data_IF_652978728229
#
_entry.id   IF_652978728229
#
_cell.length_a   1.000
_cell.length_b   1.000
_cell.length_c   1.000
_cell.angle_alpha   90.00
_cell.angle_beta   90.00
_cell.angle_gamma   90.00
#
_symmetry.space_group_name_H-M   'P 1'
#
loop_
_entity.id
_entity.type
_entity.pdbx_description
1 polymer ?
#
# COMPACT_ATOMS: atom_id res chain seq x y z
N UNK A 1 -73.45 48.08 -20.27
CA UNK A 1 -72.44 47.04 -20.75
C UNK A 1 -70.71 47.22 -20.51
N UNK A 2 -70.69 48.80 -19.83
CA UNK A 2 -69.43 48.77 -19.07
C UNK A 2 -68.96 48.57 -17.59
N UNK A 3 -70.39 48.35 -17.01
CA UNK A 3 -69.52 48.21 -15.29
C UNK A 3 -69.75 46.47 -15.16
N UNK A 4 -70.03 45.53 -15.67
CA UNK A 4 -69.60 45.02 -15.49
C UNK A 4 -68.36 44.31 -15.42
N UNK A 5 -67.60 44.33 -16.89
CA UNK A 5 -66.30 44.50 -17.22
C UNK A 5 -65.37 44.53 -16.15
N UNK A 6 -65.33 45.60 -15.15
CA UNK A 6 -64.48 45.70 -14.21
C UNK A 6 -64.30 44.99 -13.03
N UNK A 7 -65.56 44.63 -12.42
CA UNK A 7 -66.01 43.50 -11.57
C UNK A 7 -65.42 42.23 -11.61
N UNK A 8 -65.22 41.48 -12.62
CA UNK A 8 -64.60 40.68 -12.68
C UNK A 8 -62.92 40.39 -13.47
N UNK A 9 -62.16 41.85 -13.85
CA UNK A 9 -61.14 42.01 -13.93
C UNK A 9 -60.45 42.03 -12.35
N UNK A 10 -61.16 42.80 -11.67
CA UNK A 10 -61.18 43.02 -9.84
C UNK A 10 -60.96 41.61 -9.35
N UNK A 11 -61.63 40.79 -9.66
CA UNK A 11 -62.62 39.28 -8.97
C UNK A 11 -60.86 38.71 -9.30
N UNK A 12 -60.76 38.20 -10.30
CA UNK A 12 -60.03 37.87 -11.00
C UNK A 12 -58.10 38.36 -10.31
N UNK A 13 -58.10 39.66 -10.00
CA UNK A 13 -56.67 39.88 -9.64
C UNK A 13 -56.58 39.86 -8.63
N UNK A 14 -57.85 39.56 -7.25
CA UNK A 14 -57.95 39.55 -6.04
C UNK A 14 -57.84 38.04 -5.97
N UNK A 15 -58.05 37.22 -6.53
CA UNK A 15 -58.44 35.50 -6.89
C UNK A 15 -56.76 35.49 -7.13
N UNK A 16 -56.27 36.11 -8.21
CA UNK A 16 -54.65 35.68 -8.26
C UNK A 16 -53.71 36.05 -7.29
N UNK A 17 -54.11 37.31 -6.53
CA UNK A 17 -53.17 37.58 -5.40
C UNK A 17 -53.51 36.89 -3.97
N UNK A 18 -54.48 36.43 -3.74
CA UNK A 18 -54.88 35.34 -2.78
C UNK A 18 -54.00 33.85 -2.73
N UNK A 19 -54.06 33.44 -4.25
CA UNK A 19 -53.57 32.14 -4.32
C UNK A 19 -51.87 32.34 -4.72
N UNK A 20 -51.61 33.29 -5.35
CA UNK A 20 -50.11 33.79 -5.31
C UNK A 20 -49.49 33.72 -3.78
N UNK A 21 -50.52 34.42 -2.66
CA UNK A 21 -49.73 34.37 -1.40
C UNK A 21 -50.27 33.26 -0.70
N UNK A 22 -50.89 32.29 -0.79
CA UNK A 22 -51.04 31.10 -0.19
C UNK A 22 -49.93 30.06 -0.76
N UNK A 23 -49.20 30.13 -1.98
CA UNK A 23 -48.41 29.10 -2.03
C UNK A 23 -47.27 30.07 -1.66
N UNK A 24 -46.88 31.38 -1.67
CA UNK A 24 -45.45 32.27 -1.15
C UNK A 24 -45.57 31.76 0.85
N UNK A 25 -46.96 31.74 1.07
CA UNK A 25 -46.98 31.04 2.72
C UNK A 25 -46.33 29.83 2.50
N UNK A 26 -46.97 29.03 1.94
CA UNK A 26 -46.41 27.21 1.90
C UNK A 26 -45.07 27.07 1.36
N UNK A 27 -44.98 27.58 0.43
CA UNK A 27 -43.12 27.74 0.38
C UNK A 27 -42.05 27.75 1.03
N UNK A 28 -42.35 28.45 1.81
CA UNK A 28 -41.64 29.45 3.37
C UNK A 28 -41.87 28.62 4.35
N UNK A 29 -42.86 28.05 4.54
CA UNK A 29 -43.45 26.86 5.84
C UNK A 29 -42.29 25.19 5.46
N UNK A 30 -42.33 25.29 4.42
CA UNK A 30 -41.54 24.15 3.62
C UNK A 30 -39.91 24.39 4.26
N UNK A 31 -39.63 25.21 3.44
CA UNK A 31 -38.62 25.94 3.39
C UNK A 31 -37.85 26.00 5.16
N UNK A 32 -38.49 26.74 5.87
CA UNK A 32 -38.66 26.29 7.38
C UNK A 32 -38.18 25.36 8.35
N UNK A 33 -39.37 24.33 7.62
CA UNK A 33 -38.90 22.92 8.11
C UNK A 33 -37.77 22.45 7.61
N UNK A 34 -37.57 22.42 6.52
CA UNK A 34 -36.18 22.14 5.80
C UNK A 34 -35.06 22.34 6.70
N UNK A 35 -35.19 23.51 7.08
CA UNK A 35 -34.32 24.31 7.75
C UNK A 35 -34.15 23.58 9.26
N UNK A 36 -34.79 23.50 9.82
CA UNK A 36 -35.11 23.00 11.70
C UNK A 36 -34.90 21.41 10.79
N UNK A 37 -34.92 20.71 9.90
CA UNK A 37 -34.42 18.95 9.49
C UNK A 37 -32.61 18.86 9.76
N UNK A 38 -32.50 19.97 8.49
CA UNK A 38 -30.90 19.97 8.82
C UNK A 38 -30.23 20.45 10.22
N UNK A 39 -30.61 21.50 10.91
CA UNK A 39 -30.14 21.51 12.25
C UNK A 39 -30.04 20.27 13.17
N UNK A 40 -31.29 19.44 12.94
CA UNK A 40 -31.54 18.00 13.85
C UNK A 40 -30.93 17.26 12.97
N UNK A 41 -29.85 17.45 12.00
CA UNK A 41 -29.32 15.79 10.89
C UNK A 41 -30.32 14.74 10.61
N UNK A 42 -31.47 15.76 10.47
CA UNK A 42 -32.42 14.58 9.52
C UNK A 42 -32.69 15.09 8.32
N UNK A 43 -31.42 14.42 7.71
CA UNK A 43 -31.18 14.61 6.18
C UNK A 43 -32.30 14.22 5.15
N UNK A 44 -32.76 13.41 5.15
CA UNK A 44 -33.62 12.92 4.53
C UNK A 44 -35.37 13.76 4.63
N UNK A 45 -35.17 14.20 5.95
CA UNK A 45 -36.79 14.90 5.92
C UNK A 45 -37.02 16.09 5.41
N UNK A 46 -35.06 16.72 6.04
CA UNK A 46 -34.85 18.32 5.09
C UNK A 46 -34.79 17.92 3.66
N UNK A 47 -34.34 17.08 3.01
CA UNK A 47 -34.29 16.78 1.52
C UNK A 47 -35.81 17.04 0.62
N UNK A 48 -36.77 16.00 1.37
CA UNK A 48 -38.16 16.39 1.26
C UNK A 48 -38.62 17.20 1.53
N UNK A 49 -38.49 18.31 2.08
CA UNK A 49 -39.37 19.50 2.82
C UNK A 49 -38.70 20.62 2.26
N UNK A 50 -37.40 20.77 1.39
CA UNK A 50 -36.68 21.64 0.61
C UNK A 50 -37.36 21.09 -0.87
N UNK A 51 -37.25 20.22 -1.60
CA UNK A 51 -37.71 19.34 -2.55
C UNK A 51 -39.37 20.18 -2.77
N UNK A 52 -40.31 19.88 -1.98
CA UNK A 52 -41.64 20.42 -1.96
C UNK A 52 -41.53 22.22 -2.33
N UNK A 53 -40.15 22.61 -1.25
CA UNK A 53 -40.44 24.34 -1.45
C UNK A 53 -39.88 24.56 -2.87
N UNK A 54 -38.93 23.49 -3.30
CA UNK A 54 -38.33 23.96 -4.68
C UNK A 54 -39.41 23.69 -5.59
N UNK A 55 -39.94 22.49 -5.74
CA UNK A 55 -41.48 22.63 -6.70
C UNK A 55 -42.54 23.64 -6.76
N UNK A 56 -42.41 24.14 -5.84
CA UNK A 56 -43.51 25.24 -5.67
C UNK A 56 -43.07 26.42 -6.08
N UNK A 57 -41.63 26.96 -5.77
CA UNK A 57 -40.47 28.28 -6.22
C UNK A 57 -39.05 27.58 -6.60
N UNK A 58 -39.52 26.65 -8.20
CA UNK A 58 -37.84 26.69 -8.71
C UNK A 58 -36.68 27.99 -9.15
N UNK A 59 -37.28 28.75 -9.34
CA UNK A 59 -36.70 30.07 -9.42
C UNK A 59 -35.80 30.46 -7.90
N UNK A 60 -36.19 29.87 -7.05
CA UNK A 60 -35.93 30.61 -5.40
C UNK A 60 -34.43 29.84 -5.18
N UNK A 61 -33.22 30.96 -5.56
CA UNK A 61 -31.74 30.58 -5.31
C UNK A 61 -31.35 29.72 -4.15
N UNK A 62 -32.21 30.48 -2.95
CA UNK A 62 -32.27 30.41 -1.61
C UNK A 62 -32.53 28.70 -1.30
N UNK A 63 -33.63 28.15 -1.89
CA UNK A 63 -34.46 27.09 -1.61
C UNK A 63 -33.26 26.38 -2.51
N UNK A 64 -32.73 26.27 -3.60
CA UNK A 64 -31.98 25.56 -4.59
C UNK A 64 -30.72 25.56 -4.10
N UNK A 65 -30.07 26.46 -3.04
CA UNK A 65 -29.20 26.47 -2.10
C UNK A 65 -28.80 25.59 -1.49
N UNK A 66 -30.17 25.72 -0.48
CA UNK A 66 -30.63 24.67 0.69
C UNK A 66 -30.58 23.19 0.15
N UNK A 67 -31.45 22.85 -0.62
CA UNK A 67 -31.37 21.69 -1.44
C UNK A 67 -30.16 21.18 -1.93
N UNK A 68 -29.12 21.61 -2.33
CA UNK A 68 -28.15 21.16 -2.65
C UNK A 68 -27.09 20.95 -1.03
N UNK A 69 -27.32 21.74 -0.50
CA UNK A 69 -26.57 21.55 0.97
C UNK A 69 -27.00 20.58 1.18
N UNK A 70 -28.11 20.10 1.91
CA UNK A 70 -29.17 19.16 1.81
C UNK A 70 -28.16 17.89 1.31
N UNK A 71 -28.47 17.74 0.42
CA UNK A 71 -27.79 16.41 -0.54
C UNK A 71 -26.75 16.48 -0.10
N UNK A 72 -25.54 17.56 -0.32
CA UNK A 72 -24.87 17.38 0.25
C UNK A 72 -24.38 16.89 1.97
N UNK A 73 -24.95 16.69 2.51
CA UNK A 73 -24.63 16.42 3.91
C UNK A 73 -25.08 15.20 4.14
N UNK A 74 -26.60 14.79 3.22
CA UNK A 74 -26.22 13.48 3.40
C UNK A 74 -25.43 12.21 2.32
N UNK A 75 -24.94 12.36 1.41
CA UNK A 75 -23.49 12.34 0.65
C UNK A 75 -22.76 12.36 2.04
N UNK A 76 -22.15 13.56 2.12
CA UNK A 76 -21.33 13.47 3.48
C UNK A 76 -21.71 12.20 4.66
N UNK A 77 -23.02 11.91 4.91
CA UNK A 77 -23.30 11.22 6.19
C UNK A 77 -23.46 9.24 5.59
N UNK A 78 -23.57 9.23 4.40
CA UNK A 78 -23.23 7.94 3.48
C UNK A 78 -21.71 7.84 3.55
N UNK A 79 -21.08 9.14 2.58
CA UNK A 79 -19.28 8.30 3.07
C UNK A 79 -18.96 8.01 4.31
N UNK A 80 -18.95 8.62 5.13
CA UNK A 80 -18.69 8.62 6.47
C UNK A 80 -19.09 7.16 7.60
N UNK A 81 -20.20 6.66 6.56
CA UNK A 81 -20.43 5.36 7.00
C UNK A 81 -19.43 3.94 5.90
N UNK A 82 -18.92 5.04 5.24
CA UNK A 82 -18.54 4.08 3.85
C UNK A 82 -19.23 3.21 2.70
N UNK A 83 -20.18 4.16 2.53
CA UNK A 83 -20.99 3.83 1.65
C UNK A 83 -21.21 4.67 0.11
N UNK A 84 -19.85 4.54 0.16
CA UNK A 84 -19.42 5.35 -1.53
C UNK A 84 -20.50 5.36 -2.41
N UNK A 85 -20.91 3.93 -2.85
CA UNK A 85 -22.07 4.24 -3.73
C UNK A 85 -22.77 5.12 -3.86
N UNK A 86 -24.30 5.04 -2.01
CA UNK A 86 -25.26 5.94 -2.22
C UNK A 86 -24.71 7.29 -1.81
N UNK A 87 -23.26 7.71 -1.29
CA UNK A 87 -22.81 8.83 -1.18
C UNK A 87 -22.60 9.86 -2.58
N UNK A 88 -22.16 9.00 -3.51
CA UNK A 88 -22.39 9.34 -4.88
C UNK A 88 -23.45 9.56 -5.39
N UNK A 89 -24.42 8.61 -5.57
CA UNK A 89 -25.40 8.61 -6.06
C UNK A 89 -26.22 9.84 -5.01
N UNK A 90 -25.90 10.36 -4.20
CA UNK A 90 -26.54 11.40 -3.40
C UNK A 90 -25.88 13.05 -3.74
N UNK A 91 -24.65 13.09 -3.72
CA UNK A 91 -24.18 14.21 -4.37
C UNK A 91 -24.53 14.12 -6.00
N UNK A 92 -24.56 12.81 -6.91
CA UNK A 92 -24.75 13.72 -8.02
C UNK A 92 -26.33 14.33 -8.42
N UNK A 93 -27.51 13.85 -7.12
CA UNK A 93 -28.76 14.85 -7.02
C UNK A 93 -28.26 16.08 -6.66
N UNK A 94 -27.04 16.58 -6.43
CA UNK A 94 -26.75 18.03 -6.41
C UNK A 94 -26.38 18.96 -7.42
N UNK A 95 -25.19 17.90 -8.26
CA UNK A 95 -24.39 18.30 -9.22
C UNK A 95 -25.52 18.43 -10.81
N UNK A 96 -26.64 18.01 -10.50
CA UNK A 96 -27.93 18.07 -11.57
C UNK A 96 -28.95 19.63 -11.03
N UNK A 97 -28.76 19.42 -10.08
CA UNK A 97 -28.99 20.95 -9.32
C UNK A 97 -28.27 22.53 -10.17
N UNK A 98 -26.92 22.29 -9.70
CA UNK A 98 -25.82 23.02 -10.34
C UNK A 98 -24.30 22.29 -10.41
N UNK A 99 -24.43 22.57 -11.69
CA UNK A 99 -23.25 21.21 -12.49
C UNK A 99 -21.77 21.95 -12.74
N UNK A 100 -21.85 23.68 -12.00
CA UNK A 100 -20.36 24.69 -11.80
C UNK A 100 -20.10 24.38 -10.17
N UNK A 101 -21.51 23.94 -9.52
CA UNK A 101 -20.89 24.06 -7.85
C UNK A 101 -19.34 23.70 -7.57
N UNK A 102 -18.93 24.42 -7.19
CA UNK A 102 -17.21 24.15 -6.76
C UNK A 102 -17.02 22.63 -5.83
N UNK A 103 -17.97 23.30 -4.57
CA UNK A 103 -17.87 22.44 -3.18
C UNK A 103 -18.47 20.72 -3.64
N UNK A 104 -19.52 20.95 -4.55
CA UNK A 104 -20.59 19.63 -5.26
C UNK A 104 -19.18 18.96 -6.34
N UNK A 105 -18.85 19.64 -7.47
CA UNK A 105 -17.14 18.91 -8.00
C UNK A 105 -16.38 18.55 -6.75
N UNK A 106 -15.82 19.51 -5.77
CA UNK A 106 -14.81 18.84 -5.42
C UNK A 106 -15.42 17.52 -4.28
N UNK A 107 -17.06 17.57 -4.06
CA UNK A 107 -16.98 16.09 -3.17
C UNK A 107 -17.14 14.99 -3.69
N UNK A 108 -17.29 15.29 -5.29
CA UNK A 108 -17.55 14.49 -6.52
C UNK A 108 -16.31 13.69 -6.59
N UNK A 109 -15.32 14.55 -6.66
CA UNK A 109 -14.11 14.00 -6.61
C UNK A 109 -13.68 13.22 -5.80
N UNK A 110 -13.54 13.97 -4.17
CA UNK A 110 -13.62 12.91 -3.16
C UNK A 110 -13.58 11.43 -2.78
N UNK A 111 -15.12 11.50 -3.22
CA UNK A 111 -15.93 10.31 -3.11
C UNK A 111 -15.48 8.99 -4.16
N UNK A 112 -15.91 9.76 -5.19
CA UNK A 112 -14.84 9.07 -6.09
C UNK A 112 -13.11 8.38 -5.98
N UNK A 113 -12.86 9.19 -5.49
CA UNK A 113 -11.11 8.83 -4.99
C UNK A 113 -11.18 7.99 -3.52
N UNK A 114 -11.58 8.42 -2.61
CA UNK A 114 -11.94 7.61 -1.92
C UNK A 114 -12.55 6.12 -2.02
N UNK A 115 -13.48 6.17 -2.97
CA UNK A 115 -14.11 4.75 -3.47
C UNK A 115 -12.95 3.86 -4.14
N UNK A 116 -12.00 4.66 -4.83
CA UNK A 116 -10.99 4.22 -5.89
C UNK A 116 -9.95 3.74 -4.67
N UNK A 117 -9.57 4.07 -3.58
CA UNK A 117 -9.32 3.55 -2.55
C UNK A 117 -9.34 2.00 -1.42
N UNK A 118 -11.01 1.92 -1.53
CA UNK A 118 -11.39 1.11 -1.00
C UNK A 118 -10.86 -0.52 -2.13
N UNK A 119 -11.11 -0.23 -3.29
CA UNK A 119 -11.45 -1.08 -4.78
C UNK A 119 -9.77 -1.04 -4.04
N UNK A 120 -8.80 -0.45 -4.31
CA UNK A 120 -7.29 -0.57 -4.38
C UNK A 120 -7.29 -1.75 -3.17
N UNK A 121 -7.37 -1.61 -1.95
CA UNK A 121 -7.26 -2.32 -0.99
C UNK A 121 -7.83 -3.97 -1.27
N UNK A 122 -8.99 -3.89 -1.91
CA UNK A 122 -9.66 -5.22 -2.44
C UNK A 122 -8.85 -6.24 -3.61
N UNK A 123 -7.84 -5.04 -3.98
CA UNK A 123 -7.31 -5.69 -5.80
C UNK A 123 -8.16 -5.21 -7.04
N UNK A 124 -9.18 -4.60 -6.63
CA UNK A 124 -10.28 -4.28 -7.51
C UNK A 124 -9.17 -3.23 -8.59
N UNK A 125 -8.60 -2.93 -9.28
CA UNK A 125 -7.30 -2.11 -9.94
C UNK A 125 -8.22 -1.79 -10.75
N UNK A 126 -8.82 -2.21 -11.49
CA UNK A 126 -9.48 -1.16 -12.68
C UNK A 126 -10.29 -0.58 -12.48
N UNK A 127 -11.20 -1.00 -11.79
CA UNK A 127 -12.71 -0.07 -10.95
C UNK A 127 -11.82 1.25 -10.48
N UNK A 128 -10.72 0.53 -9.49
CA UNK A 128 -10.56 2.00 -8.60
C UNK A 128 -9.13 2.71 -10.05
N UNK A 129 -8.83 2.25 -11.25
CA UNK A 129 -8.22 3.18 -12.00
C UNK A 129 -9.72 4.30 -12.63
N UNK A 130 -10.56 3.58 -12.80
CA UNK A 130 -11.84 4.71 -13.45
C UNK A 130 -12.48 5.44 -12.84
N UNK A 131 -12.64 5.13 -11.01
CA UNK A 131 -13.10 5.92 -10.30
C UNK A 131 -12.48 6.79 -10.12
N UNK A 132 -10.57 6.88 -10.73
CA UNK A 132 -9.85 7.86 -10.26
C UNK A 132 -9.36 8.82 -11.66
N UNK A 133 -9.90 8.21 -12.72
CA UNK A 133 -10.27 9.01 -13.40
C UNK A 133 -11.17 9.94 -13.92
N UNK A 134 -12.79 9.05 -13.24
CA UNK A 134 -13.73 10.37 -13.25
C UNK A 134 -13.64 11.10 -12.21
N UNK A 135 -13.24 10.86 -11.19
CA UNK A 135 -12.64 12.12 -10.34
C UNK A 135 -11.91 13.20 -10.43
N UNK A 136 -10.94 13.02 -11.73
CA UNK A 136 -10.60 14.00 -11.96
C UNK A 136 -11.16 14.83 -13.39
N UNK A 137 -12.35 14.07 -13.91
CA UNK A 137 -13.17 15.22 -14.79
C UNK A 137 -14.31 16.26 -13.65
N UNK A 138 -14.05 16.24 -12.42
CA UNK A 138 -14.99 17.06 -11.67
C UNK A 138 -13.92 18.11 -11.04
N UNK A 139 -12.70 17.48 -10.73
CA UNK A 139 -11.70 18.37 -9.65
C UNK A 139 -10.61 18.35 -10.33
N UNK A 140 -9.81 18.58 -11.35
CA UNK A 140 -8.63 18.46 -11.87
C UNK A 140 -7.33 18.99 -11.00
N UNK A 141 -7.72 19.48 -10.01
CA UNK A 141 -6.83 20.23 -8.78
C UNK A 141 -7.01 19.63 -7.68
N UNK A 142 -7.93 18.62 -7.30
CA UNK A 142 -7.88 17.34 -6.76
C UNK A 142 -6.25 16.79 -6.26
N UNK A 143 -5.45 16.83 -5.38
CA UNK A 143 -4.12 16.25 -5.55
C UNK A 143 -3.80 14.81 -4.74
N UNK A 144 -5.06 14.62 -4.37
CA UNK A 144 -5.09 13.11 -3.95
C UNK A 144 -5.77 12.26 -4.48
N UNK A 145 -5.93 13.03 -5.85
CA UNK A 145 -6.15 12.01 -7.14
C UNK A 145 -5.16 11.28 -7.48
N UNK A 146 -4.30 12.30 -7.82
CA UNK A 146 -2.92 11.90 -8.49
C UNK A 146 -1.91 11.43 -7.79
N UNK A 147 -1.98 11.29 -6.31
CA UNK A 147 -1.26 10.45 -5.21
C UNK A 147 -1.94 9.39 -5.67
N UNK A 148 -2.93 8.65 -5.70
CA UNK A 148 -3.72 7.61 -5.52
C UNK A 148 -3.08 6.93 -6.76
N UNK A 149 -3.74 7.67 -8.15
CA UNK A 149 -3.21 7.35 -9.53
C UNK A 149 -1.92 6.74 -9.27
N UNK A 150 -0.80 8.09 -8.93
CA UNK A 150 0.90 7.51 -8.74
C UNK A 150 1.01 6.14 -7.88
N UNK A 151 0.29 6.51 -7.06
CA UNK A 151 0.10 4.63 -5.87
C UNK A 151 -0.02 3.64 -7.02
N UNK A 152 -1.17 3.61 -7.72
CA UNK A 152 -2.23 2.85 -8.59
C UNK A 152 -0.63 2.48 -9.30
N UNK A 153 -0.18 3.06 -10.08
CA UNK A 153 0.66 2.70 -11.69
C UNK A 153 2.07 2.36 -10.79
N UNK A 154 2.35 2.52 -9.36
CA UNK A 154 3.66 2.60 -8.72
C UNK A 154 3.16 0.48 -8.35
N UNK A 155 2.13 0.38 -8.12
CA UNK A 155 1.97 -0.72 -7.54
C UNK A 155 1.52 -1.95 -8.86
N UNK A 156 1.63 -1.24 -10.40
CA UNK A 156 1.34 -1.98 -11.60
C UNK A 156 2.50 -2.22 -11.82
N UNK A 157 3.75 -1.71 -11.08
CA UNK A 157 4.89 -1.36 -11.54
C UNK A 157 5.45 -0.58 -12.99
N UNK A 158 4.58 0.21 -13.27
CA UNK A 158 4.36 1.48 -14.47
C UNK A 158 4.98 2.13 -13.17
N UNK A 159 6.46 2.59 -13.49
CA UNK A 159 7.15 3.32 -12.13
C UNK A 159 7.23 5.05 -13.39
N UNK A 160 7.32 4.90 -14.63
CA UNK A 160 7.16 6.29 -15.51
C UNK A 160 5.61 6.99 -15.25
N UNK A 161 4.91 6.11 -15.44
CA UNK A 161 3.38 7.03 -14.98
C UNK A 161 2.82 7.20 -13.62
N UNK A 162 3.73 6.48 -12.75
CA UNK A 162 3.70 6.52 -11.11
C UNK A 162 4.56 8.33 -10.89
N UNK A 163 5.88 8.41 -11.57
CA UNK A 163 6.47 9.71 -11.40
C UNK A 163 5.33 10.66 -12.22
N UNK A 164 4.82 10.60 -13.11
CA UNK A 164 3.90 11.71 -13.93
C UNK A 164 2.80 12.26 -12.76
N UNK A 165 2.41 11.33 -12.53
CA UNK A 165 0.78 11.58 -11.86
C UNK A 165 1.80 12.22 -9.99
N UNK A 166 2.85 11.40 -9.52
CA UNK A 166 3.03 12.28 -8.42
C UNK A 166 3.78 13.41 -8.20
N UNK A 167 4.29 13.94 -9.45
CA UNK A 167 4.87 15.20 -10.10
C UNK A 167 3.98 16.44 -10.17
N UNK A 168 2.50 15.74 -10.67
CA UNK A 168 1.33 16.94 -10.34
C UNK A 168 0.73 17.05 -9.21
N UNK A 169 0.75 16.17 -8.56
CA UNK A 169 0.56 15.61 -7.39
C UNK A 169 1.40 16.63 -6.10
N UNK A 170 2.65 16.79 -6.46
CA UNK A 170 3.49 17.45 -5.60
C UNK A 170 3.61 18.72 -6.06
N UNK A 171 3.57 19.05 -7.41
CA UNK A 171 2.96 21.13 -7.91
C UNK A 171 1.73 21.57 -7.27
N UNK A 172 0.51 20.60 -7.06
CA UNK A 172 -0.52 21.05 -6.83
C UNK A 172 -1.08 21.13 -5.37
N UNK A 173 0.24 20.37 -4.35
CA UNK A 173 0.27 20.68 -2.73
C UNK A 173 1.64 19.63 -2.58
N UNK A 174 2.62 21.28 -2.35
CA UNK A 174 4.10 21.21 -2.23
C UNK A 174 3.84 20.14 -0.69
N UNK A 175 3.00 20.73 -0.13
CA UNK A 175 3.65 19.24 1.57
C UNK A 175 3.31 18.71 1.84
N UNK A 176 2.92 17.77 0.05
CA UNK A 176 3.46 16.28 0.34
C UNK A 176 4.72 15.79 0.85
N UNK A 177 5.19 15.70 1.86
CA UNK A 177 6.77 15.26 2.00
C UNK A 177 7.23 14.15 1.72
N UNK A 178 6.17 13.05 2.08
CA UNK A 178 6.07 11.43 1.70
C UNK A 178 6.58 11.25 0.14
N UNK A 179 5.16 11.74 -0.77
CA UNK A 179 5.46 11.76 -1.88
C UNK A 179 6.39 12.62 -2.64
N UNK A 180 6.93 13.03 -2.22
CA UNK A 180 8.19 14.20 -2.76
C UNK A 180 9.17 13.28 -2.53
N UNK A 181 9.72 12.53 -1.22
CA UNK A 181 10.79 11.95 -1.18
C UNK A 181 10.95 11.10 -1.73
N UNK A 182 9.67 9.87 -2.08
CA UNK A 182 9.81 8.56 -2.89
C UNK A 182 9.93 8.94 -4.42
N UNK A 183 8.81 10.40 -5.04
CA UNK A 183 9.44 10.87 -6.14
C UNK A 183 10.63 10.67 -6.51
N UNK A 184 11.31 11.98 -5.66
CA UNK A 184 13.06 12.25 -5.86
C UNK A 184 14.09 10.83 -5.83
N UNK A 185 13.23 10.09 -5.05
CA UNK A 185 14.14 8.24 -5.08
C UNK A 185 13.81 7.64 -6.45
N UNK A 186 12.87 7.79 -7.04
CA UNK A 186 12.12 7.34 -8.57
C UNK A 186 12.70 7.63 -9.60
N UNK A 187 12.87 9.24 -9.64
CA UNK A 187 13.56 10.17 -10.61
C UNK A 187 15.12 9.78 -10.55
N UNK A 188 15.66 9.95 -9.26
CA UNK A 188 17.07 9.46 -9.15
C UNK A 188 17.17 8.02 -9.74
N UNK A 189 16.64 7.01 -9.72
CA UNK A 189 16.95 5.71 -9.93
C UNK A 189 16.41 5.76 -11.12
N UNK A 190 15.48 6.37 -12.15
CA UNK A 190 15.43 6.27 -13.50
C UNK A 190 16.56 7.06 -14.18
N UNK A 191 17.52 8.49 -13.33
CA UNK A 191 18.27 8.91 -14.31
C UNK A 191 19.50 8.62 -13.73
N UNK A 192 20.06 7.03 -12.99
CA UNK A 192 20.90 6.72 -13.00
C UNK A 192 20.83 5.49 -14.10
N UNK A 193 20.09 4.92 -13.78
CA UNK A 193 19.48 3.73 -14.78
C UNK A 193 19.38 3.86 -15.95
N UNK A 194 18.95 5.27 -16.61
CA UNK A 194 19.56 5.27 -18.05
C UNK A 194 20.86 5.24 -18.78
N UNK A 195 21.60 5.23 -17.70
CA UNK A 195 22.99 5.11 -18.47
C UNK A 195 23.32 3.71 -18.60
N UNK A 196 22.68 2.78 -17.89
CA UNK A 196 23.05 1.50 -16.86
C UNK A 196 23.21 0.28 -19.34
N UNK A 197 23.81 -0.13 -18.96
CA UNK A 197 23.65 -1.35 -19.99
C UNK A 197 22.81 -2.71 -19.55
N UNK A 198 22.13 -3.36 -19.95
CA UNK A 198 21.48 -4.17 -19.54
C UNK A 198 22.17 -5.48 -20.61
N UNK A 199 22.39 -6.74 -19.59
CA UNK A 199 22.76 -7.73 -20.05
C UNK A 199 21.73 -8.69 -19.75
N UNK A 200 21.64 -9.80 -21.13
CA UNK A 200 20.91 -10.94 -20.65
C UNK A 200 21.34 -12.13 -20.14
N UNK A 201 20.54 -13.03 -19.07
CA UNK A 201 21.59 -14.41 -18.63
C UNK A 201 19.89 -15.29 -18.71
N UNK A 202 20.45 -16.72 -18.39
CA UNK A 202 18.91 -17.37 -18.63
C UNK A 202 18.10 -17.13 -17.60
N UNK A 203 18.53 -16.79 -16.30
CA UNK A 203 17.74 -16.88 -15.46
C UNK A 203 17.73 -15.23 -14.60
N UNK A 204 18.63 -14.53 -15.10
CA UNK A 204 19.01 -13.06 -14.43
C UNK A 204 19.21 -12.03 -15.60
N UNK A 205 18.58 -10.57 -15.33
CA UNK A 205 18.62 -9.90 -16.12
C UNK A 205 19.76 -8.45 -15.68
N UNK A 206 20.77 -8.36 -15.61
CA UNK A 206 21.82 -7.20 -15.20
C UNK A 206 21.91 -5.86 -15.39
N UNK A 207 21.76 -4.90 -14.87
CA UNK A 207 22.09 -3.87 -15.58
C UNK A 207 23.09 -3.31 -14.34
N UNK A 208 23.89 -2.48 -15.43
CA UNK A 208 25.25 -2.10 -15.01
C UNK A 208 25.37 -0.80 -15.70
N UNK A 209 26.79 0.22 -15.14
CA UNK A 209 27.09 1.41 -15.52
C UNK A 209 28.23 0.85 -16.35
N UNK A 210 28.78 1.51 -17.57
CA UNK A 210 30.13 1.08 -18.57
C UNK A 210 30.43 0.01 -18.91
N UNK A 211 31.66 -0.15 -19.64
CA UNK A 211 32.14 -1.39 -19.93
C UNK A 211 32.84 -2.13 -19.06
N UNK A 212 33.89 -1.49 -18.40
CA UNK A 212 34.87 -1.51 -17.64
C UNK A 212 34.36 -2.66 -16.20
N UNK A 213 33.39 -2.28 -15.91
CA UNK A 213 32.51 -3.13 -15.34
C UNK A 213 32.01 -4.35 -15.80
N UNK A 214 32.10 -4.90 -17.04
CA UNK A 214 31.22 -6.23 -17.45
C UNK A 214 32.10 -7.46 -16.99
N UNK A 215 32.77 -7.04 -16.89
CA UNK A 215 33.85 -8.38 -15.71
C UNK A 215 32.78 -8.35 -14.29
N UNK A 216 32.19 -7.63 -13.86
CA UNK A 216 31.67 -7.63 -12.33
C UNK A 216 30.36 -8.20 -12.41
N UNK A 217 29.43 -8.17 -13.84
CA UNK A 217 28.31 -8.56 -14.08
C UNK A 217 28.45 -10.19 -14.39
N UNK A 218 29.78 -10.35 -15.17
CA UNK A 218 29.85 -12.33 -15.16
C UNK A 218 30.16 -12.83 -13.65
N UNK A 219 30.85 -11.72 -12.94
CA UNK A 219 30.82 -12.57 -11.00
C UNK A 219 29.53 -12.58 -10.53
N UNK A 220 28.80 -11.55 -10.60
CA UNK A 220 27.56 -11.91 -9.70
C UNK A 220 26.68 -12.72 -10.30
N UNK A 221 26.61 -13.23 -11.66
CA UNK A 221 25.93 -14.02 -11.76
C UNK A 221 26.14 -15.32 -11.91
N UNK A 222 27.53 -15.79 -12.01
CA UNK A 222 28.18 -16.68 -11.57
C UNK A 222 28.04 -17.42 -10.09
N UNK A 223 27.74 -16.61 -9.19
CA UNK A 223 27.46 -16.83 -7.65
C UNK A 223 26.14 -16.99 -7.69
N UNK A 224 24.92 -15.97 -8.80
CA UNK A 224 23.65 -15.99 -8.18
C UNK A 224 23.12 -17.97 -8.66
N UNK A 225 24.06 -17.90 -10.14
CA UNK A 225 23.46 -18.99 -10.53
C UNK A 225 23.83 -20.60 -10.11
N UNK A 226 25.14 -20.26 -9.03
CA UNK A 226 25.46 -21.24 -8.26
C UNK A 226 23.82 -21.34 -6.83
N UNK A 227 23.70 -20.12 -6.12
CA UNK A 227 22.51 -20.28 -5.66
C UNK A 227 21.36 -20.63 -6.46
N UNK A 228 21.16 -20.03 -7.32
CA UNK A 228 20.14 -21.04 -8.01
C UNK A 228 19.92 -22.42 -8.52
N UNK A 229 21.05 -22.54 -8.42
CA UNK A 229 21.22 -24.41 -8.56
C UNK A 229 20.72 -24.99 -7.41
N UNK A 230 21.90 -24.57 -5.97
CA UNK A 230 21.68 -24.92 -5.14
C UNK A 230 20.04 -24.94 -3.87
N UNK A 231 19.79 -23.67 -3.74
CA UNK A 231 18.87 -22.86 -3.08
C UNK A 231 17.22 -23.87 -3.82
N UNK A 232 17.31 -23.39 -5.11
CA UNK A 232 16.13 -24.12 -5.54
C UNK A 232 16.36 -25.47 -5.57
N UNK A 233 16.94 -26.49 -5.37
CA UNK A 233 17.14 -27.75 -4.77
C UNK A 233 16.31 -27.66 -3.60
N UNK A 234 17.56 -26.99 -2.77
CA UNK A 234 17.06 -26.89 -1.31
C UNK A 234 15.26 -26.65 -0.96
N UNK A 235 14.55 -25.77 -1.59
CA UNK A 235 13.42 -24.92 -1.47
C UNK A 235 12.35 -25.53 -2.53
N UNK A 236 13.33 -27.13 -2.94
CA UNK A 236 12.01 -27.70 -4.32
C UNK A 236 11.31 -26.45 -5.23
N UNK A 237 11.94 -25.43 -5.28
CA UNK A 237 11.43 -24.45 -6.56
C UNK A 237 12.49 -23.26 -7.33
N UNK A 238 12.36 -23.51 -8.22
CA UNK A 238 13.13 -22.91 -9.06
C UNK A 238 12.49 -21.27 -9.66
N UNK A 239 12.44 -20.10 -9.58
CA UNK A 239 12.00 -18.81 -9.97
C UNK A 239 11.93 -19.70 -12.04
N UNK A 240 10.92 -18.72 -12.23
CA UNK A 240 10.63 -19.01 -13.87
C UNK A 240 10.16 -17.70 -13.96
N UNK A 241 10.02 -16.33 -13.86
CA UNK A 241 10.69 -15.32 -14.00
C UNK A 241 11.68 -15.19 -13.94
N UNK A 242 12.83 -14.22 -15.12
CA UNK A 242 14.34 -13.64 -14.10
C UNK A 242 14.40 -12.87 -13.38
N UNK A 243 14.95 -12.69 -12.28
CA UNK A 243 15.11 -12.25 -11.31
C UNK A 243 15.92 -11.26 -12.13
N UNK A 244 15.58 -9.48 -11.71
CA UNK A 244 16.26 -8.61 -12.32
C UNK A 244 17.55 -7.98 -11.17
N UNK A 245 18.64 -7.85 -11.58
CA UNK A 245 19.64 -7.36 -10.91
C UNK A 245 20.58 -6.53 -11.24
N UNK A 246 21.01 -5.03 -10.41
CA UNK A 246 21.44 -4.21 -10.45
C UNK A 246 22.85 -3.74 -9.74
N UNK A 247 23.90 -3.63 -10.36
CA UNK A 247 24.59 -3.45 -10.05
C UNK A 247 25.24 -1.77 -10.02
N UNK A 248 25.10 -0.76 -8.80
CA UNK A 248 25.45 0.37 -8.45
C UNK A 248 27.06 0.65 -8.23
N UNK A 249 27.38 1.68 -7.67
CA UNK A 249 28.12 2.22 -7.50
C UNK A 249 27.96 2.56 -6.19
N UNK A 250 28.81 2.93 -5.08
CA UNK A 250 28.28 3.09 -3.49
C UNK A 250 27.44 4.08 -3.24
N UNK A 251 28.14 5.06 -4.20
CA UNK A 251 27.37 6.97 -4.19
C UNK A 251 25.97 6.52 -4.80
N UNK A 252 25.67 5.86 -6.06
CA UNK A 252 24.16 5.60 -6.56
C UNK A 252 23.12 4.52 -5.33
N UNK A 253 24.10 3.72 -4.80
CA UNK A 253 23.37 3.01 -4.30
C UNK A 253 22.45 3.40 -3.45
N UNK A 254 23.18 4.23 -2.49
CA UNK A 254 22.76 5.22 -1.14
C UNK A 254 21.82 5.91 -1.78
N UNK A 255 22.08 6.60 -3.13
CA UNK A 255 21.29 8.15 -3.75
C UNK A 255 19.94 6.66 -4.31
N UNK A 256 19.78 5.88 -5.00
CA UNK A 256 18.81 5.06 -4.78
C UNK A 256 17.82 4.49 -4.39
N UNK A 257 18.62 4.31 -3.45
CA UNK A 257 17.48 3.42 -2.32
C UNK A 257 17.44 4.02 -0.86
N UNK A 258 18.39 4.81 -0.64
CA UNK A 258 18.44 5.59 0.46
C UNK A 258 18.63 4.69 1.79
N UNK A 259 19.29 3.34 1.58
CA UNK A 259 19.81 2.97 2.50
C UNK A 259 21.26 3.28 3.11
N UNK A 260 21.67 3.21 4.35
CA UNK A 260 23.07 3.10 4.56
C UNK A 260 24.02 2.73 3.70
N UNK A 261 25.69 3.22 3.80
CA UNK A 261 26.54 2.77 2.85
C UNK A 261 27.48 1.06 3.31
N UNK A 262 26.78 1.15 4.13
CA UNK A 262 27.35 -0.19 4.60
C UNK A 262 26.59 -1.72 4.30
N UNK A 263 25.24 -1.39 3.93
CA UNK A 263 24.41 -2.31 3.22
C UNK A 263 25.05 -2.92 2.18
N UNK A 264 25.52 -4.15 1.76
CA UNK A 264 26.20 -4.86 0.82
C UNK A 264 25.17 -5.22 -0.59
N UNK A 265 23.98 -5.42 -0.22
CA UNK A 265 22.92 -5.95 -1.31
C UNK A 265 21.63 -5.45 -0.67
N UNK A 266 20.65 -5.52 -1.69
CA UNK A 266 19.01 -5.69 -0.89
C UNK A 266 18.15 -5.72 -1.46
N UNK A 267 17.04 -6.77 -1.29
CA UNK A 267 16.20 -6.88 -2.22
C UNK A 267 14.99 -6.56 -1.96
N UNK A 268 14.29 -5.85 -3.59
CA UNK A 268 13.14 -4.77 -3.33
C UNK A 268 11.94 -5.17 -4.51
N UNK A 269 12.12 -6.65 -4.69
CA UNK A 269 11.99 -6.85 -6.17
C UNK A 269 13.17 -7.09 -7.45
N UNK A 270 13.91 -6.24 -7.02
CA UNK A 270 15.05 -5.92 -7.75
C UNK A 270 16.20 -6.59 -6.76
N UNK A 271 17.43 -7.41 -7.33
CA UNK A 271 18.28 -7.45 -6.54
C UNK A 271 19.59 -6.50 -6.70
N UNK A 272 20.02 -5.46 -5.97
CA UNK A 272 20.47 -4.58 -5.98
C UNK A 272 22.01 -5.20 -5.00
N UNK A 273 23.44 -4.91 -6.15
CA UNK A 273 24.11 -4.85 -5.27
C UNK A 273 25.31 -3.68 -5.49
N UNK A 274 26.14 -3.36 -4.36
CA UNK A 274 26.77 -2.42 -4.16
C UNK A 274 28.64 -3.41 -5.39
N UNK A 275 29.08 -2.00 -6.48
CA UNK A 275 30.43 -2.76 -7.14
C UNK A 275 31.42 -2.93 -5.86
N UNK A 276 31.67 -2.10 -5.06
CA UNK A 276 32.41 -2.24 -3.80
C UNK A 276 32.18 -3.65 -2.72
N UNK A 277 31.54 -3.95 -2.91
CA UNK A 277 30.97 -5.24 -2.52
C UNK A 277 31.31 -6.27 -3.82
N UNK A 278 31.10 -6.07 -4.75
CA UNK A 278 31.85 -7.32 -5.58
C UNK A 278 33.29 -7.13 -5.71
N UNK A 279 34.52 -6.15 -5.61
CA UNK A 279 35.25 -5.92 -5.98
C UNK A 279 36.30 -6.18 -4.44
N UNK A 280 35.72 -6.50 -3.31
CA UNK A 280 36.19 -6.30 -1.91
C UNK A 280 36.48 -8.27 -1.69
N UNK A 281 36.40 -8.09 -0.74
CA UNK A 281 36.33 -10.52 -0.69
C UNK A 281 35.63 -10.88 -1.04
N UNK A 282 35.78 -12.14 -1.64
CA UNK A 282 34.34 -12.67 -2.63
C UNK A 282 33.40 -13.38 -1.74
N UNK A 283 34.22 -14.24 -0.92
CA UNK A 283 33.23 -14.49 0.32
C UNK A 283 32.01 -13.57 0.89
N UNK A 284 32.60 -12.38 0.89
CA UNK A 284 31.60 -11.28 1.77
C UNK A 284 30.57 -10.84 0.76
N UNK A 285 30.95 -11.13 -1.18
CA UNK A 285 29.90 -11.16 -1.84
C UNK A 285 29.06 -12.24 -2.00
N UNK A 286 29.16 -13.50 -2.01
CA UNK A 286 28.76 -14.49 -1.96
C UNK A 286 27.95 -14.72 -1.16
N UNK A 287 28.22 -14.81 -0.08
CA UNK A 287 26.99 -14.25 1.51
C UNK A 287 25.86 -13.28 1.04
N UNK A 288 25.95 -11.98 0.53
CA UNK A 288 25.38 -11.34 0.05
C UNK A 288 24.62 -11.96 -1.00
N UNK A 289 25.23 -12.10 -1.93
CA UNK A 289 24.01 -12.54 -2.86
C UNK A 289 23.50 -13.69 -2.52
N UNK A 290 23.95 -14.99 -2.08
CA UNK A 290 22.95 -15.81 -1.53
C UNK A 290 21.82 -15.45 -0.82
N UNK A 291 22.16 -14.53 0.45
CA UNK A 291 20.72 -13.69 1.00
C UNK A 291 19.69 -13.17 0.25
N UNK A 292 20.15 -12.14 -0.45
CA UNK A 292 19.24 -11.14 -1.48
C UNK A 292 18.79 -12.42 -2.14
N UNK A 293 19.02 -13.60 -3.32
CA UNK A 293 18.24 -14.43 -4.25
C UNK A 293 17.91 -15.20 -2.91
N UNK A 294 17.74 -16.13 -1.83
CA UNK A 294 16.89 -16.35 -0.98
C UNK A 294 15.53 -15.79 -1.26
N UNK A 295 15.41 -14.08 -0.36
CA UNK A 295 14.44 -13.42 -0.76
C UNK A 295 13.75 -13.44 -2.16
N UNK A 296 14.38 -13.14 -2.88
CA UNK A 296 14.11 -13.41 -4.48
C UNK A 296 13.32 -14.90 -5.23
N UNK A 297 13.90 -16.01 -4.22
CA UNK A 297 13.11 -16.99 -4.71
C UNK A 297 11.97 -17.40 -3.20
N UNK A 298 12.03 -17.24 -2.59
CA UNK A 298 11.14 -17.03 -1.44
C UNK A 298 10.02 -16.06 -1.88
N UNK A 299 10.08 -14.73 -2.28
CA UNK A 299 9.01 -13.90 -3.09
C UNK A 299 8.09 -14.84 -3.55
N UNK A 300 9.23 -14.97 -4.96
CA UNK A 300 8.17 -15.86 -6.42
C UNK A 300 7.53 -17.03 -6.13
N UNK A 301 8.00 -17.84 -4.82
CA UNK A 301 7.51 -19.28 -4.32
C UNK A 301 5.93 -19.24 -3.36
N UNK A 302 6.09 -17.86 -2.62
CA UNK A 302 5.32 -17.74 -1.90
C UNK A 302 4.68 -16.21 -2.21
N UNK A 303 4.45 -15.32 -3.31
CA UNK A 303 3.57 -14.45 -3.35
C UNK A 303 4.04 -13.18 -1.97
N UNK A 304 5.11 -13.21 -1.85
CA UNK A 304 5.37 -12.06 -0.59
C UNK A 304 4.59 -12.18 0.44
N UNK A 305 4.20 -13.73 1.30
CA UNK A 305 3.03 -13.60 2.00
C UNK A 305 3.97 -14.62 3.52
N UNK A 306 5.12 -14.20 3.63
CA UNK A 306 5.48 -14.87 4.58
C UNK A 306 6.50 -13.90 5.62
N UNK A 307 5.59 -14.67 7.07
CA UNK A 307 6.30 -13.74 8.59
C UNK A 307 7.97 -13.25 8.10
N UNK A 308 7.89 -11.96 8.38
CA UNK A 308 9.16 -11.16 8.29
C UNK A 308 10.48 -12.11 8.74
N UNK A 309 10.25 -12.70 10.09
CA UNK A 309 11.20 -13.50 10.81
C UNK A 309 11.73 -14.93 10.16
N UNK A 310 10.36 -15.16 9.41
CA UNK A 310 10.66 -16.43 8.41
C UNK A 310 11.70 -16.15 6.84
N UNK A 311 11.67 -14.78 6.74
CA UNK A 311 11.75 -14.93 5.29
C UNK A 311 13.77 -14.03 5.97
N UNK A 312 13.69 -13.58 6.49
CA UNK A 312 15.01 -12.98 7.15
C UNK A 312 16.27 -14.33 7.76
N UNK A 313 15.25 -14.80 8.63
CA UNK A 313 16.33 -16.13 9.05
C UNK A 313 16.55 -16.79 8.14
N UNK A 314 15.85 -17.63 7.03
CA UNK A 314 15.95 -18.16 5.85
C UNK A 314 17.34 -17.85 5.29
N UNK A 315 16.57 -16.26 5.28
CA UNK A 315 18.09 -15.82 4.07
C UNK A 315 19.65 -15.72 4.73
N UNK A 316 19.34 -15.87 6.12
CA UNK A 316 20.66 -15.90 7.13
C UNK A 316 21.06 -17.05 7.07
N UNK A 317 20.12 -18.47 6.94
CA UNK A 317 20.85 -19.70 6.95
C UNK A 317 21.16 -20.00 5.61
N UNK A 318 20.78 -20.02 4.74
CA UNK A 318 21.03 -20.33 3.42
C UNK A 318 22.42 -19.40 3.29
N UNK A 319 22.99 -18.60 3.61
CA UNK A 319 24.11 -17.78 3.20
C UNK A 319 25.68 -18.40 3.68
N UNK A 320 26.14 -18.82 2.52
CA UNK A 320 27.69 -19.86 2.08
C UNK A 320 28.44 -19.57 3.68
N UNK A 321 28.86 -20.47 4.37
CA UNK A 321 29.63 -19.84 5.39
C UNK A 321 29.57 -19.66 6.57
N UNK A 322 27.96 -19.82 6.62
CA UNK A 322 27.13 -19.13 8.05
C UNK A 322 27.78 -20.24 9.57
N UNK A 323 28.49 -21.23 9.61
CA UNK A 323 28.98 -21.78 10.39
C UNK A 323 30.09 -21.07 11.46
N UNK A 324 30.75 -19.58 10.25
CA UNK A 324 31.54 -19.38 11.25
C UNK A 324 31.07 -18.84 12.42
N UNK A 325 30.31 -17.53 12.72
CA UNK A 325 30.07 -17.23 13.59
C UNK A 325 28.92 -17.60 14.58
N UNK A 326 28.43 -18.89 14.48
CA UNK A 326 27.48 -19.99 15.23
C UNK A 326 27.62 -19.82 16.71
N UNK A 327 29.03 -19.70 17.41
CA UNK A 327 29.43 -20.33 18.75
C UNK A 327 28.83 -18.77 19.37
N UNK A 328 29.71 -17.90 18.90
CA UNK A 328 29.49 -16.20 19.33
C UNK A 328 27.90 -15.92 19.53
N UNK A 329 27.14 -16.11 18.44
CA UNK A 329 25.65 -16.30 18.29
C UNK A 329 24.94 -16.90 19.10
N UNK A 330 25.49 -18.01 19.68
CA UNK A 330 24.84 -18.87 20.32
C UNK A 330 25.02 -18.48 21.56
N UNK A 331 26.05 -17.78 21.98
CA UNK A 331 26.80 -17.39 23.50
C UNK A 331 25.82 -16.10 23.48
N UNK A 332 25.83 -15.53 22.61
CA UNK A 332 25.25 -14.13 23.12
C UNK A 332 23.27 -14.50 23.33
N UNK A 333 23.18 -15.16 22.38
CA UNK A 333 21.64 -15.66 22.85
C UNK A 333 20.88 -16.66 24.01
N UNK A 334 22.10 -17.13 24.42
CA UNK A 334 22.02 -17.99 25.97
C UNK A 334 21.99 -16.88 27.19
N UNK A 335 22.82 -15.47 27.20
CA UNK A 335 22.74 -14.13 27.89
C UNK A 335 21.90 -13.76 27.72
N UNK A 336 20.82 -13.33 26.75
CA UNK A 336 19.71 -12.97 26.59
C UNK A 336 18.71 -13.81 26.86
N UNK A 337 18.93 -14.65 26.88
CA UNK A 337 17.97 -15.95 27.82
C UNK A 337 18.12 -16.03 28.69
N UNK A 338 19.19 -15.41 29.67
CA UNK A 338 19.29 -15.93 31.24
C UNK A 338 18.81 -14.51 31.92
N UNK A 339 19.18 -13.27 31.02
CA UNK A 339 18.74 -12.30 31.66
C UNK A 339 17.09 -11.76 31.45
N UNK A 340 16.53 -12.28 30.46
CA UNK A 340 15.20 -12.28 30.20
C UNK A 340 14.83 -11.36 29.04
N UNK A 341 15.78 -10.86 28.40
CA UNK A 341 15.60 -10.33 27.34
C UNK A 341 14.85 -10.72 25.78
N UNK A 342 14.81 -12.04 26.00
CA UNK A 342 14.49 -12.92 24.93
C UNK A 342 12.89 -12.35 24.17
N UNK A 343 12.80 -12.27 22.88
CA UNK A 343 11.60 -12.11 22.49
C UNK A 343 10.76 -13.59 22.38
N UNK A 344 9.31 -13.32 22.73
CA UNK A 344 8.55 -14.72 21.72
C UNK A 344 8.40 -15.22 20.51
N UNK A 345 8.27 -16.37 20.21
CA UNK A 345 8.30 -16.55 18.95
C UNK A 345 6.83 -15.75 18.26
N UNK A 346 6.10 -15.57 19.04
CA UNK A 346 4.38 -14.76 18.77
C UNK A 346 4.74 -13.23 18.74
N UNK A 347 5.43 -12.19 18.98
CA UNK A 347 6.69 -11.12 19.11
C UNK A 347 7.39 -11.06 17.99
N UNK A 348 8.01 -12.21 17.66
CA UNK A 348 9.34 -11.98 16.90
C UNK A 348 8.53 -11.24 15.69
N UNK A 349 7.84 -11.40 14.67
CA UNK A 349 7.56 -10.78 13.56
C UNK A 349 7.02 -9.33 13.99
N UNK A 350 6.65 -8.90 15.18
CA UNK A 350 5.90 -7.80 15.32
C UNK A 350 7.37 -6.79 16.36
N UNK A 351 8.60 -7.32 16.41
CA UNK A 351 9.85 -6.52 16.78
C UNK A 351 10.41 -6.33 15.59
N UNK A 352 10.47 -7.16 14.44
CA UNK A 352 11.08 -6.65 13.08
C UNK A 352 10.50 -5.68 12.26
N UNK A 353 8.76 -5.54 12.70
CA UNK A 353 8.43 -4.77 11.93
C UNK A 353 8.43 -3.36 12.58
N UNK A 354 8.35 -3.12 13.62
CA UNK A 354 8.77 -2.19 14.87
C UNK A 354 9.83 -1.12 14.54
N UNK A 355 10.70 -1.78 14.46
CA UNK A 355 12.04 -1.51 14.33
C UNK A 355 12.41 -0.55 15.48
N UNK A 356 12.17 -0.46 16.59
CA UNK A 356 12.06 0.63 17.49
C UNK A 356 13.34 0.42 17.94
N UNK A 357 14.43 -0.49 18.42
CA UNK A 357 15.44 -0.33 19.09
C UNK A 357 16.41 -1.38 18.46
N UNK A 358 17.16 -0.71 17.91
CA UNK A 358 18.33 -1.45 16.83
C UNK A 358 18.93 -2.92 17.85
N UNK A 359 19.33 -2.50 19.46
CA UNK A 359 19.51 -4.06 19.73
C UNK A 359 19.05 -5.20 20.17
N UNK A 360 17.58 -4.76 20.01
CA UNK A 360 16.19 -5.81 19.60
C UNK A 360 15.97 -6.09 18.38
N UNK A 361 16.12 -5.43 17.79
CA UNK A 361 16.19 -5.32 16.16
C UNK A 361 16.87 -6.41 16.15
N UNK A 362 18.29 -6.40 16.50
CA UNK A 362 19.68 -7.62 16.17
C UNK A 362 19.01 -8.70 17.17
N UNK A 363 18.45 -8.72 17.95
CA UNK A 363 18.01 -10.19 18.82
C UNK A 363 17.37 -10.88 17.97
N UNK A 364 16.06 -10.03 17.71
CA UNK A 364 14.81 -10.82 16.57
C UNK A 364 15.54 -11.46 15.79
N UNK A 365 16.66 -10.73 14.60
CA UNK A 365 17.26 -11.53 13.11
C UNK A 365 17.78 -12.89 14.20
N UNK A 366 18.97 -12.73 15.52
CA UNK A 366 19.54 -13.74 15.82
C UNK A 366 18.15 -14.68 16.18
N UNK A 367 17.59 -14.51 17.04
CA UNK A 367 16.39 -15.34 17.63
C UNK A 367 15.65 -16.23 16.15
N UNK A 368 15.32 -15.35 14.88
CA UNK A 368 14.72 -16.03 13.89
C UNK A 368 15.75 -17.21 13.11
N UNK A 369 16.78 -16.86 13.42
CA UNK A 369 18.08 -17.40 12.24
C UNK A 369 18.14 -18.50 13.61
N UNK A 370 18.39 -18.99 14.67
CA UNK A 370 18.84 -19.71 15.87
C UNK A 370 17.14 -20.82 15.72
N UNK A 371 15.83 -19.91 15.66
CA UNK A 371 14.72 -20.97 16.05
C UNK A 371 14.79 -21.95 14.25
N UNK A 372 14.67 -21.51 12.90
CA UNK A 372 15.19 -21.78 11.60
C UNK A 372 16.36 -23.24 12.11
N UNK A 373 17.38 -22.60 12.75
CA UNK A 373 18.54 -23.59 12.88
C UNK A 373 18.10 -24.99 13.72
N UNK A 374 17.60 -24.73 15.10
CA UNK A 374 16.97 -26.07 15.71
C UNK A 374 16.20 -26.53 14.85
N UNK A 375 14.65 -26.08 13.85
CA UNK A 375 14.30 -26.64 13.90
C UNK A 375 14.94 -27.77 12.51
N UNK A 376 15.72 -26.79 11.47
CA UNK A 376 16.31 -27.84 10.50
C UNK A 376 17.57 -29.00 11.63
N UNK A 377 18.34 -29.08 12.45
CA UNK A 377 18.85 -29.99 13.28
C UNK A 377 17.74 -31.21 14.07
N UNK A 378 16.34 -30.33 14.38
CA UNK A 378 15.52 -31.57 14.81
C UNK A 378 14.78 -32.22 14.08
N UNK A 379 13.74 -31.72 13.15
CA UNK A 379 13.16 -31.53 11.99
C UNK A 379 13.60 -32.03 10.64
N UNK A 380 14.76 -31.65 10.72
CA UNK A 380 15.59 -31.28 9.45
C UNK A 380 14.75 -30.12 8.25
N UNK A 381 15.72 -29.55 7.04
CA UNK A 381 15.17 -28.37 6.39
C UNK A 381 13.65 -28.87 5.80
N UNK A 382 13.42 -29.97 5.25
CA UNK A 382 12.39 -30.38 4.39
C UNK A 382 10.76 -29.45 5.22
N UNK A 383 11.24 -30.14 6.86
CA UNK A 383 9.59 -29.63 7.42
C UNK A 383 9.97 -28.13 7.37
N UNK A 384 10.90 -27.23 7.13
CA UNK A 384 10.87 -26.23 6.75
C UNK A 384 9.97 -25.66 5.18
N UNK A 385 10.30 -26.31 3.85
CA UNK A 385 9.66 -26.70 3.00
C UNK A 385 8.02 -26.24 3.18
N UNK A 386 8.29 -27.90 3.92
CA UNK A 386 6.39 -28.31 4.22
C UNK A 386 5.57 -27.05 4.95
N UNK A 387 6.26 -26.57 5.82
CA UNK A 387 5.80 -25.13 6.35
C UNK A 387 5.27 -24.39 5.72
N UNK A 388 6.40 -23.92 4.41
CA UNK A 388 6.55 -22.73 3.26
C UNK A 388 5.17 -23.19 2.36
N UNK A 389 5.05 -24.71 2.14
CA UNK A 389 3.88 -24.92 1.04
C UNK A 389 2.57 -25.40 1.79
N UNK A 390 2.35 -25.06 3.28
CA UNK A 390 1.44 -24.58 4.07
C UNK A 390 1.02 -23.14 3.90
N UNK A 391 2.10 -22.21 4.14
CA UNK A 391 1.22 -20.83 4.25
C UNK A 391 1.67 -20.62 2.69
N UNK A 392 1.41 -21.63 1.72
CA UNK A 392 1.13 -21.02 -0.02
C UNK A 392 -0.46 -21.58 0.24
N UNK A 393 -0.49 -22.93 0.75
CA UNK A 393 -2.30 -23.22 0.49
C UNK A 393 -2.64 -22.18 1.73
N UNK A 394 -2.32 -21.30 2.14
CA UNK A 394 -3.94 -20.34 3.14
C UNK A 394 -3.68 -20.34 4.33
N UNK A 395 -2.64 -21.55 5.07
CA UNK A 395 -2.97 -22.01 6.23
C UNK A 395 -1.82 -20.51 6.77
N UNK A 396 -2.38 -20.26 8.67
CA UNK A 396 -1.77 -19.34 8.78
C UNK A 396 -0.25 -20.06 9.56
N UNK A 397 0.97 -19.48 9.90
CA UNK A 397 2.41 -19.60 10.55
C UNK A 397 1.80 -20.62 11.54
N UNK A 398 0.93 -20.35 12.13
CA UNK A 398 1.04 -21.21 13.56
C UNK A 398 -0.02 -23.02 12.77
N UNK A 399 -0.62 -22.87 12.28
CA UNK A 399 -1.44 -24.05 11.42
C UNK A 399 -0.34 -25.23 10.59
N UNK A 400 0.61 -24.39 9.95
CA UNK A 400 1.40 -24.59 8.92
C UNK A 400 2.88 -25.08 10.09
N UNK A 401 3.14 -24.54 10.89
CA UNK A 401 4.23 -25.02 11.83
C UNK A 401 3.62 -26.53 13.47
N UNK A 402 2.63 -26.09 13.65
CA UNK A 402 1.45 -27.88 14.39
C UNK A 402 1.64 -28.42 13.72
N UNK A 403 1.11 -28.27 12.45
CA UNK A 403 0.61 -29.92 11.43
C UNK A 403 2.09 -30.10 10.86
N UNK A 404 3.16 -29.52 10.65
CA UNK A 404 4.26 -30.11 10.24
C UNK A 404 5.53 -30.34 11.40
N UNK A 405 5.08 -29.85 12.45
CA UNK A 405 5.94 -30.65 13.39
C UNK A 405 5.64 -30.80 14.10
N UNK A 406 4.57 -31.64 14.23
CA UNK A 406 3.48 -31.86 15.46
C UNK A 406 3.57 -31.58 16.68
N UNK A 407 3.99 -30.03 16.99
CA UNK A 407 3.72 -29.46 18.27
C UNK A 407 3.28 -28.40 18.35
N UNK A 408 2.19 -28.15 19.34
CA UNK A 408 1.60 -26.82 19.19
C UNK A 408 3.17 -25.40 19.19
N UNK A 409 2.79 -23.92 18.97
CA UNK A 409 3.65 -22.98 18.99
C UNK A 409 4.44 -23.20 20.18
N UNK A 410 4.06 -23.42 21.33
CA UNK A 410 4.31 -22.86 22.72
C UNK A 410 5.37 -23.77 22.90
N UNK A 411 4.82 -25.06 23.09
CA UNK A 411 5.74 -26.20 22.99
C UNK A 411 6.92 -26.16 21.69
N UNK A 412 6.63 -25.70 20.75
CA UNK A 412 8.09 -25.51 20.26
C UNK A 412 9.30 -25.05 20.47
N UNK A 413 8.39 -23.39 21.25
CA UNK A 413 9.16 -22.18 21.57
C UNK A 413 10.44 -22.93 22.80
N UNK A 414 9.32 -23.39 23.61
CA UNK A 414 10.05 -24.25 24.92
C UNK A 414 11.20 -25.25 24.54
N UNK A 415 10.66 -25.90 23.76
CA UNK A 415 12.04 -26.87 23.00
C UNK A 415 12.83 -26.46 22.82
N UNK A 416 13.05 -25.64 21.64
CA UNK A 416 13.73 -24.78 21.05
C UNK A 416 14.62 -23.74 22.34
N UNK A 417 14.03 -23.46 23.34
CA UNK A 417 14.76 -22.53 24.37
C UNK A 417 15.85 -23.83 24.93
N UNK A 418 15.07 -24.95 25.30
CA UNK A 418 15.69 -25.88 26.18
C UNK A 418 17.01 -26.25 25.13
N UNK A 419 17.04 -26.62 23.41
CA UNK A 419 17.64 -27.25 22.92
C UNK A 419 19.02 -25.89 22.94
N UNK A 420 18.27 -24.48 22.70
CA UNK A 420 19.51 -23.32 22.66
C UNK A 420 20.65 -23.58 24.44
N UNK A 421 19.24 -23.83 25.14
CA UNK A 421 20.54 -23.92 26.78
C UNK A 421 21.47 -25.02 26.61
N UNK A 422 20.77 -25.81 26.03
CA UNK A 422 22.12 -27.60 26.12
C UNK A 422 23.23 -27.18 24.85
N UNK A 423 23.18 -26.56 23.88
CA UNK A 423 24.16 -26.31 23.32
C UNK A 423 25.94 -25.51 23.91
#
# INVERSE_FOLDING_TARGET
>A
MIKNFFLSVGMVLIIGTCIANSFADTTFEFNEAGVKYMDSHEYELAIESFQEAFELNPESDTIKKNLIHSFAALANSNAQQGDWEAAIDTIIKAYELDSNNAVVLHNLSVFYTNFAYEQMKQGLSNSAHDNLKTALQYDTNNWAVYVSLGRLMYNKGDIKEAVRYWREAVTLNPALNEIKTRLEMLENEITIEQKFRNKQFMYFDVKYEGYERNNLAWKVVEILREAYTQLGHDFKYYPQQKIPVIIYTKEQFQQATGTPDWIGGLYDGIIRVTASTIEGKTKHLETTLYHEYTHALLHQKTGNNLPLWLNEGLAQIMEPGNSSNRRNEITFLKRCLDDGSFITLSDLNKALIQRQNREQLKLAYLEAKNLLQYINERYYFYRIVLILDGLIDGKTIEEALEETLFVDTKALENSWLHWLHSK
#
